data_IF_793339000412
#
_entry.id   IF_793339000412
#
_cell.length_a   1.000
_cell.length_b   1.000
_cell.length_c   1.000
_cell.angle_alpha   90.00
_cell.angle_beta   90.00
_cell.angle_gamma   90.00
#
_symmetry.space_group_name_H-M   'P 1'
#
loop_
_entity.id
_entity.type
_entity.pdbx_description
1 polymer ?
#
# COMPACT_ATOMS: atom_id res chain seq x y z
N UNK A 1 11.52 -21.00 9.60
CA UNK A 1 11.31 -21.36 10.69
C UNK A 1 9.78 -21.29 10.98
N UNK A 2 9.12 -20.19 10.56
CA UNK A 2 7.54 -19.79 10.58
C UNK A 2 6.76 -21.26 9.73
N UNK A 3 7.58 -20.75 8.16
CA UNK A 3 6.91 -22.19 7.52
C UNK A 3 7.05 -23.76 7.66
N UNK A 4 8.17 -23.65 8.53
CA UNK A 4 8.25 -25.11 9.43
C UNK A 4 7.18 -25.20 10.36
N UNK A 5 7.19 -24.40 11.20
CA UNK A 5 6.10 -24.24 12.16
C UNK A 5 4.14 -24.14 11.77
N UNK A 6 4.30 -23.86 10.61
CA UNK A 6 2.77 -23.22 9.66
C UNK A 6 2.81 -25.26 9.21
N UNK A 7 3.61 -25.79 8.54
CA UNK A 7 3.44 -27.20 7.81
C UNK A 7 3.18 -28.24 9.34
N UNK A 8 3.32 -28.41 10.55
CA UNK A 8 3.55 -28.84 11.75
C UNK A 8 1.86 -28.92 11.96
N UNK A 9 1.36 -27.50 11.59
CA UNK A 9 -0.35 -27.77 12.05
C UNK A 9 -0.93 -28.88 11.47
N UNK A 10 -1.79 -29.03 12.43
CA UNK A 10 -2.91 -30.36 11.44
C UNK A 10 -3.57 -29.50 10.47
N UNK A 11 -4.18 -29.87 9.09
CA UNK A 11 -4.56 -29.55 8.48
C UNK A 11 -5.77 -28.25 8.91
N UNK A 12 -6.91 -28.79 9.64
CA UNK A 12 -8.36 -28.45 9.90
C UNK A 12 -8.02 -27.15 10.53
N UNK A 13 -6.79 -27.25 11.46
CA UNK A 13 -6.52 -25.84 12.26
C UNK A 13 -5.70 -24.77 11.76
N UNK A 14 -5.06 -25.21 10.57
CA UNK A 14 -4.45 -24.25 9.44
C UNK A 14 -5.36 -23.41 9.03
N UNK A 15 -6.06 -24.41 8.72
CA UNK A 15 -7.71 -24.14 7.55
C UNK A 15 -8.45 -22.71 8.80
N UNK A 16 -8.83 -22.87 9.72
CA UNK A 16 -9.36 -22.64 10.77
C UNK A 16 -8.59 -21.13 11.41
N UNK A 17 -7.24 -21.05 11.31
CA UNK A 17 -6.55 -19.89 11.82
C UNK A 17 -6.78 -19.32 10.60
N UNK A 18 -6.37 -19.95 9.31
CA UNK A 18 -6.65 -19.05 7.96
C UNK A 18 -7.75 -18.14 8.16
N UNK A 19 -9.16 -18.33 7.85
CA UNK A 19 -10.21 -18.32 8.05
C UNK A 19 -10.52 -17.13 9.09
N UNK A 20 -10.04 -17.46 10.31
CA UNK A 20 -10.25 -16.25 11.45
C UNK A 20 -9.25 -15.27 11.21
N UNK A 21 -7.96 -15.16 10.77
CA UNK A 21 -7.19 -14.18 10.26
C UNK A 21 -7.20 -13.31 9.54
N UNK A 22 -8.02 -14.08 8.15
CA UNK A 22 -8.35 -13.47 7.05
C UNK A 22 -9.49 -12.45 7.23
N UNK A 23 -10.55 -13.09 7.38
CA UNK A 23 -11.79 -12.45 8.14
C UNK A 23 -12.03 -11.52 9.37
N UNK A 24 -11.19 -11.89 10.45
CA UNK A 24 -10.76 -10.48 11.05
C UNK A 24 -10.08 -9.30 10.12
N UNK A 25 -9.20 -9.74 9.25
CA UNK A 25 -8.27 -8.77 8.70
C UNK A 25 -9.24 -7.93 7.64
N UNK A 26 -10.08 -8.33 6.77
CA UNK A 26 -11.50 -8.16 5.87
C UNK A 26 -12.18 -7.09 6.71
N UNK A 27 -12.97 -7.89 7.70
CA UNK A 27 -13.67 -6.82 8.88
C UNK A 27 -13.53 -5.84 9.20
N UNK A 28 -11.99 -5.26 8.98
CA UNK A 28 -11.58 -4.03 9.67
C UNK A 28 -11.48 -2.89 8.54
N UNK A 29 -11.43 -3.50 7.51
CA UNK A 29 -11.74 -2.89 6.51
C UNK A 29 -12.76 -2.81 5.52
N UNK A 30 -14.04 -3.21 5.51
CA UNK A 30 -14.72 -4.22 5.23
C UNK A 30 -16.19 -2.35 4.97
N UNK A 31 -15.99 -2.09 6.02
CA UNK A 31 -16.91 -0.45 5.98
C UNK A 31 -16.16 0.38 5.03
N UNK A 32 -15.28 0.48 5.06
CA UNK A 32 -14.21 1.55 3.76
C UNK A 32 -14.20 0.69 2.48
N UNK A 33 -14.31 -0.16 2.56
CA UNK A 33 -13.60 -1.09 1.03
C UNK A 33 -15.25 -1.24 0.46
N UNK A 34 -16.46 -1.35 1.14
CA UNK A 34 -17.94 -1.72 0.45
C UNK A 34 -18.28 -1.43 -0.75
N UNK A 35 -17.91 0.16 -0.67
CA UNK A 35 -18.40 0.54 -2.37
C UNK A 35 -17.55 0.60 -3.71
N UNK A 36 -16.49 -0.67 -2.86
CA UNK A 36 -15.34 -0.89 -4.19
C UNK A 36 -15.21 -2.11 -4.54
N UNK A 37 -15.87 -3.07 -3.13
CA UNK A 37 -15.71 -4.54 -2.96
C UNK A 37 -16.34 -5.09 -2.16
N UNK A 38 -17.02 -6.29 -3.20
CA UNK A 38 -17.93 -7.08 -1.31
C UNK A 38 -16.62 -7.61 -0.76
N UNK A 39 -17.02 -7.81 0.66
CA UNK A 39 -16.15 -7.95 1.57
C UNK A 39 -16.38 -10.00 1.49
N UNK A 40 -17.03 -10.34 1.51
CA UNK A 40 -17.28 -11.85 1.00
C UNK A 40 -16.40 -12.55 0.06
N UNK A 41 -16.23 -11.39 -1.19
CA UNK A 41 -15.35 -12.23 -2.44
C UNK A 41 -13.57 -11.73 -2.05
N UNK A 42 -13.59 -10.55 -1.02
CA UNK A 42 -12.41 -9.91 -0.92
C UNK A 42 -11.73 -10.97 0.38
N UNK A 43 -12.68 -11.46 1.55
CA UNK A 43 -12.20 -12.32 2.15
C UNK A 43 -12.20 -13.82 1.45
N UNK A 44 -12.80 -14.24 0.58
CA UNK A 44 -12.21 -15.55 -0.41
C UNK A 44 -11.26 -15.34 -1.44
N UNK A 45 -11.10 -14.24 -2.03
CA UNK A 45 -9.90 -14.34 -2.96
C UNK A 45 -8.26 -13.75 -2.00
N UNK A 46 -8.40 -13.18 -0.25
CA UNK A 46 -7.59 -13.41 0.44
C UNK A 46 -7.21 -14.88 0.79
N UNK A 47 -8.28 -15.63 1.08
CA UNK A 47 -8.10 -16.81 1.63
C UNK A 47 -7.65 -17.81 0.36
N UNK A 48 -7.72 -17.59 -0.72
CA UNK A 48 -6.92 -18.67 -1.49
C UNK A 48 -5.59 -17.71 -1.83
N UNK A 49 -5.40 -16.77 -2.16
CA UNK A 49 -4.09 -15.86 -2.03
C UNK A 49 -3.30 -16.21 -1.16
N UNK A 50 -3.97 -16.42 0.03
CA UNK A 50 -2.77 -17.03 1.10
C UNK A 50 -2.50 -18.30 2.01
N UNK A 51 -3.64 -18.93 1.23
CA UNK A 51 -3.14 -20.98 1.36
C UNK A 51 -2.04 -20.89 -0.15
N UNK A 52 -2.58 -20.19 -1.38
CA UNK A 52 -0.67 -20.52 -2.16
C UNK A 52 0.29 -19.92 -1.56
N UNK A 53 0.26 -19.26 -1.04
CA UNK A 53 1.61 -18.48 -0.55
C UNK A 53 2.14 -19.39 0.59
N UNK A 54 1.84 -20.02 1.51
CA UNK A 54 1.66 -21.02 2.82
C UNK A 54 1.68 -22.52 2.49
N UNK A 55 0.83 -22.31 0.71
CA UNK A 55 1.06 -24.45 0.62
C UNK A 55 2.56 -24.25 0.27
N UNK A 56 3.81 -23.28 -0.42
CA UNK A 56 4.68 -23.73 -0.94
C UNK A 56 4.91 -23.55 -2.08
N UNK A 57 4.00 -23.14 -2.95
CA UNK A 57 3.24 -22.57 -4.39
C UNK A 57 4.63 -21.72 -4.95
N UNK A 58 5.50 -22.24 -5.96
CA UNK A 58 6.14 -20.76 -7.08
C UNK A 58 5.38 -19.58 -6.37
N UNK A 59 5.69 -18.60 -5.86
CA UNK A 59 5.07 -17.19 -5.74
C UNK A 59 3.70 -17.42 -5.26
N UNK A 60 3.03 -15.89 -4.74
CA UNK A 60 1.89 -15.57 -3.96
C UNK A 60 1.05 -15.68 -5.19
N UNK A 61 1.14 -16.46 -6.09
CA UNK A 61 0.00 -16.41 -7.18
C UNK A 61 0.91 -15.06 -8.00
N UNK A 62 0.02 -14.87 -9.30
CA UNK A 62 -0.17 -13.61 -9.75
C UNK A 62 -0.58 -12.84 -9.09
N UNK A 63 0.39 -11.46 -8.89
CA UNK A 63 0.03 -10.09 -8.35
C UNK A 63 -1.40 -10.19 -8.42
N UNK A 64 -2.53 -9.86 -7.44
CA UNK A 64 -3.61 -9.46 -7.44
C UNK A 64 -3.64 -8.09 -8.32
N UNK A 65 -4.43 -7.69 -9.85
CA UNK A 65 -4.08 -6.83 -10.38
C UNK A 65 -4.87 -5.61 -10.25
N UNK A 66 -5.38 -4.82 -10.92
CA UNK A 66 -5.34 -3.33 -10.09
C UNK A 66 -6.99 -3.28 -9.87
N UNK A 67 -7.53 -3.85 -10.31
CA UNK A 67 -8.85 -4.09 -10.03
C UNK A 67 -9.22 -4.44 -8.51
N UNK A 68 -8.09 -4.65 -7.80
CA UNK A 68 -7.90 -5.15 -6.22
C UNK A 68 -7.53 -4.13 -5.34
N UNK A 69 -7.07 -2.56 -6.34
CA UNK A 69 -6.64 -1.61 -5.22
C UNK A 69 -7.43 -0.50 -5.41
N UNK A 70 -8.37 0.03 -4.58
CA UNK A 70 -9.38 0.94 -4.49
C UNK A 70 -8.03 2.77 -4.73
N UNK A 71 -8.44 3.65 -6.34
CA UNK A 71 -8.18 4.42 -6.67
C UNK A 71 -7.28 5.17 -5.75
N UNK A 72 -7.60 5.65 -4.33
CA UNK A 72 -6.92 6.15 -3.25
C UNK A 72 -5.26 5.46 -2.91
N UNK A 73 -5.28 4.34 -2.94
CA UNK A 73 -4.15 3.72 -2.71
C UNK A 73 -3.13 3.41 -3.90
N UNK A 74 -4.15 3.15 -5.05
CA UNK A 74 -3.29 3.61 -6.70
C UNK A 74 -3.03 5.26 -6.86
N UNK A 75 -3.42 6.55 -6.51
CA UNK A 75 -2.95 7.82 -5.62
C UNK A 75 -1.89 7.44 -4.75
N UNK A 76 -1.51 7.08 -3.92
CA UNK A 76 -0.58 7.03 -3.08
C UNK A 76 0.53 6.01 -3.64
N UNK A 77 0.50 4.45 -3.61
CA UNK A 77 1.57 4.25 -4.86
C UNK A 77 2.27 5.47 -5.83
N UNK A 78 1.35 5.89 -6.74
CA UNK A 78 2.22 6.91 -8.23
C UNK A 78 2.97 7.86 -7.23
N UNK A 79 2.40 8.23 -5.97
CA UNK A 79 3.23 9.38 -5.19
C UNK A 79 4.34 9.01 -4.86
N UNK A 80 4.14 7.60 -3.91
CA UNK A 80 5.26 6.77 -3.51
C UNK A 80 6.38 6.71 -4.51
N UNK A 81 6.38 6.24 -6.11
CA UNK A 81 7.22 6.61 -7.06
C UNK A 81 7.75 7.45 -7.43
N UNK A 82 7.41 8.84 -6.74
CA UNK A 82 8.08 10.17 -7.50
C UNK A 82 8.51 10.60 -6.09
N UNK A 83 8.55 10.06 -4.69
CA UNK A 83 9.18 10.46 -3.70
C UNK A 83 9.61 8.83 -2.72
N UNK A 84 10.45 8.33 -3.05
CA UNK A 84 10.35 6.19 -2.53
C UNK A 84 10.97 6.66 -1.48
N UNK A 85 10.40 5.77 -0.07
CA UNK A 85 10.62 5.40 0.93
C UNK A 85 12.42 4.94 1.18
N UNK A 86 12.90 5.77 2.25
CA UNK A 86 14.21 6.36 2.57
C UNK A 86 15.15 6.70 1.52
N UNK A 87 15.06 7.02 0.66
CA UNK A 87 15.78 7.60 -0.71
C UNK A 87 15.58 9.12 -0.47
N UNK A 88 16.65 10.17 -0.43
CA UNK A 88 16.72 11.47 -0.24
C UNK A 88 15.67 12.13 -1.21
N UNK A 89 15.39 13.66 -0.88
CA UNK A 89 14.05 14.27 -1.72
C UNK A 89 14.79 13.85 -3.52
N UNK A 90 14.14 13.66 -4.28
CA UNK A 90 14.21 13.64 -5.78
C UNK A 90 14.37 15.00 -6.41
N UNK A 91 15.64 14.94 -7.40
CA UNK A 91 15.02 16.18 -8.08
C UNK A 91 13.81 16.51 -9.25
N UNK A 92 13.24 17.59 -8.35
CA UNK A 92 12.06 17.66 -9.25
C UNK A 92 12.16 18.19 -10.61
N UNK A 93 13.43 18.55 -10.94
CA UNK A 93 14.02 18.77 -12.45
C UNK A 93 14.26 18.00 -13.41
N UNK A 94 13.98 16.50 -12.68
CA UNK A 94 14.24 15.03 -13.12
C UNK A 94 12.95 14.54 -13.97
N UNK A 95 13.11 13.47 -14.73
CA UNK A 95 12.13 12.81 -15.98
C UNK A 95 11.50 11.96 -14.36
N UNK A 96 10.07 12.22 -14.53
CA UNK A 96 8.94 11.52 -13.82
C UNK A 96 9.49 9.79 -14.01
N UNK A 97 9.17 8.73 -13.05
CA UNK A 97 8.61 7.57 -14.21
C UNK A 97 7.31 7.28 -14.36
N UNK A 98 7.64 6.37 -15.26
CA UNK A 98 6.01 5.92 -15.80
C UNK A 98 5.30 5.08 -14.81
N UNK A 99 3.79 5.82 -15.25
CA UNK A 99 2.91 5.45 -14.01
C UNK A 99 2.40 4.67 -14.16
N UNK A 100 2.18 3.34 -13.25
CA UNK A 100 1.79 2.05 -13.21
C UNK A 100 -0.01 1.88 -12.70
N UNK A 101 -0.58 2.86 -12.37
CA UNK A 101 -1.81 3.48 -12.92
C UNK A 101 -2.06 4.89 -13.49
N UNK A 102 -2.79 4.29 -14.63
CA UNK A 102 -3.36 5.57 -15.38
C UNK A 102 -4.29 6.33 -14.41
N UNK A 103 -4.11 7.05 -13.82
CA UNK A 103 -4.78 8.14 -12.75
C UNK A 103 -5.58 9.21 -13.68
N UNK A 104 -4.38 9.74 -14.58
CA UNK A 104 -4.77 10.59 -15.89
C UNK A 104 -5.22 9.90 -17.10
N UNK A 105 -6.59 10.55 -17.99
CA UNK A 105 -7.22 9.67 -18.56
C UNK A 105 -6.26 9.48 -19.70
N UNK A 106 -6.40 7.95 -20.35
CA UNK A 106 -5.84 7.18 -21.79
C UNK A 106 -4.93 7.14 -22.19
N UNK A 107 -3.81 6.49 -21.86
CA UNK A 107 -2.22 6.27 -23.03
C UNK A 107 -3.34 6.58 -24.61
N UNK A 108 -3.05 7.96 -25.24
CA UNK A 108 -3.59 7.69 -26.71
C UNK A 108 -4.03 9.17 -26.77
N UNK A 109 -4.28 10.16 -26.18
CA UNK A 109 -5.06 11.34 -26.59
C UNK A 109 -3.91 12.18 -25.95
N UNK A 110 -3.00 12.90 -27.70
CA UNK A 110 -2.92 14.04 -27.75
C UNK A 110 -1.66 14.56 -26.88
N UNK A 111 -0.12 13.58 -26.92
CA UNK A 111 0.77 13.49 -26.73
C UNK A 111 1.69 12.49 -27.81
N UNK A 112 2.45 13.31 -29.08
CA UNK A 112 3.01 12.04 -29.36
C UNK A 112 4.46 11.18 -28.41
N UNK A 113 4.34 10.15 -28.94
CA UNK A 113 5.11 8.94 -28.05
C UNK A 113 6.85 9.59 -27.75
N UNK A 114 6.98 11.50 -27.46
CA UNK A 114 7.79 12.00 -27.45
C UNK A 114 7.56 12.98 -25.99
N UNK A 115 6.37 13.54 -25.68
CA UNK A 115 5.84 14.43 -24.70
C UNK A 115 5.43 13.57 -23.37
N UNK A 116 5.14 11.82 -23.68
CA UNK A 116 5.22 10.96 -22.92
C UNK A 116 6.91 10.40 -22.36
N UNK A 117 7.81 11.06 -23.13
CA UNK A 117 8.71 10.80 -22.41
C UNK A 117 10.16 11.82 -21.39
N UNK A 118 9.39 12.87 -21.54
CA UNK A 118 10.17 13.99 -20.88
C UNK A 118 9.18 15.16 -20.05
N UNK A 119 8.34 14.20 -19.24
CA UNK A 119 7.32 14.79 -18.16
C UNK A 119 8.19 14.73 -16.88
N UNK A 120 8.41 16.08 -16.31
CA UNK A 120 9.28 16.38 -14.92
C UNK A 120 8.79 16.08 -13.92
N UNK A 121 9.40 15.24 -12.71
CA UNK A 121 8.75 15.24 -11.52
C UNK A 121 8.04 16.26 -10.91
N UNK A 122 8.22 17.20 -10.97
CA UNK A 122 8.10 17.93 -10.41
C UNK A 122 6.29 18.79 -10.81
N UNK A 123 6.15 18.39 -12.49
CA UNK A 123 4.98 19.15 -12.81
C UNK A 123 3.69 17.44 -12.64
N UNK A 124 4.64 15.85 -12.31
CA UNK A 124 3.52 15.00 -11.93
C UNK A 124 3.21 15.19 -10.53
N UNK A 125 3.96 15.95 -9.59
CA UNK A 125 3.85 15.94 -8.63
C UNK A 125 2.67 17.21 -8.22
N UNK A 126 2.79 18.23 -9.06
CA UNK A 126 1.78 19.18 -9.22
C UNK A 126 0.29 18.61 -9.58
N UNK A 127 0.65 17.66 -10.67
CA UNK A 127 -0.76 17.43 -11.06
C UNK A 127 -1.13 16.60 -10.32
N UNK A 128 -0.89 15.43 -9.70
CA UNK A 128 -1.29 14.60 -8.56
C UNK A 128 -1.65 15.44 -7.12
N UNK A 129 -1.24 16.52 -7.16
CA UNK A 129 -1.71 17.34 -5.72
C UNK A 129 -2.96 17.91 -5.79
N UNK A 130 -3.24 18.45 -7.27
CA UNK A 130 -4.80 18.32 -7.62
C UNK A 130 -5.66 17.26 -8.10
N UNK A 131 -4.87 16.64 -8.03
CA UNK A 131 -5.99 15.24 -8.61
C UNK A 131 -7.45 15.14 -7.79
N UNK A 132 -8.22 14.52 -8.42
CA UNK A 132 -9.80 14.50 -7.61
C UNK A 132 -9.70 13.25 -6.40
N UNK A 133 -8.11 12.36 -6.44
CA UNK A 133 -8.53 11.44 -5.39
C UNK A 133 -6.71 11.89 -4.77
N UNK A 134 -6.73 12.92 -4.86
CA UNK A 134 -5.78 13.80 -3.85
C UNK A 134 -5.81 13.45 -2.08
N UNK A 135 -4.80 13.32 -1.74
CA UNK A 135 -5.07 13.05 -0.26
C UNK A 135 -5.32 14.62 0.29
N UNK A 136 -5.42 16.16 -0.34
CA UNK A 136 -6.11 16.81 0.47
C UNK A 136 -7.22 16.74 0.66
N UNK A 137 -8.17 15.93 -0.11
CA UNK A 137 -9.18 15.69 0.12
C UNK A 137 -9.62 14.95 1.37
N UNK A 138 -10.60 15.15 2.59
CA UNK A 138 -10.89 14.59 3.51
C UNK A 138 -11.27 12.98 3.24
N UNK A 139 -12.56 13.07 2.72
CA UNK A 139 -12.77 11.87 1.94
C UNK A 139 -11.88 10.40 1.89
N UNK A 140 -10.83 10.81 1.06
CA UNK A 140 -9.83 9.97 0.05
C UNK A 140 -8.96 9.81 1.13
N UNK A 141 -8.63 11.19 2.27
CA UNK A 141 -7.74 10.11 3.85
C UNK A 141 -8.41 9.38 4.47
N UNK A 142 -9.25 9.39 4.82
CA UNK A 142 -10.33 8.69 5.79
C UNK A 142 -10.43 7.40 4.99
N UNK A 143 -10.63 7.43 3.69
CA UNK A 143 -10.43 6.26 3.26
C UNK A 143 -9.14 5.41 2.96
N UNK A 144 -7.50 6.09 2.51
CA UNK A 144 -6.41 5.83 2.62
C UNK A 144 -6.15 5.37 3.64
N UNK A 145 -6.59 5.71 5.01
CA UNK A 145 -5.90 5.55 6.31
C UNK A 145 -6.65 4.29 6.82
N UNK A 146 -7.93 4.34 6.15
CA UNK A 146 -8.71 3.03 7.41
C UNK A 146 -8.38 1.57 6.12
N UNK A 147 -7.88 2.10 5.00
CA UNK A 147 -7.57 0.80 4.08
C UNK A 147 -5.87 -0.18 4.43
N UNK A 148 -5.36 1.45 4.55
CA UNK A 148 -4.13 0.40 5.55
C UNK A 148 -4.01 0.41 6.44
N UNK A 149 -4.35 0.72 7.41
CA UNK A 149 -4.40 0.53 8.96
C UNK A 149 -5.11 -0.65 9.84
N UNK A 150 -6.37 -0.32 9.16
CA UNK A 150 -7.94 -0.78 9.57
C UNK A 150 -8.32 -0.12 10.51
N UNK A 151 -9.14 -0.31 10.97
CA UNK A 151 -10.44 0.61 11.94
C UNK A 151 -9.92 0.68 13.03
N UNK A 152 -8.69 -0.29 13.80
CA UNK A 152 -7.72 -0.74 15.15
C UNK A 152 -6.17 0.42 14.83
N UNK A 153 -6.17 0.71 13.67
CA UNK A 153 -5.03 2.01 13.37
C UNK A 153 -3.63 0.55 13.44
N UNK A 154 -3.79 -0.60 12.67
CA UNK A 154 -3.04 -1.15 13.00
C UNK A 154 -2.78 -2.18 14.29
N UNK A 155 -3.54 -1.80 15.64
CA UNK A 155 -2.59 -1.98 16.48
C UNK A 155 -2.87 -3.73 16.60
N UNK A 156 -3.82 -4.42 16.56
CA UNK A 156 -3.07 -6.13 16.30
C UNK A 156 -2.22 -6.53 15.63
N UNK A 157 -2.04 -5.66 14.62
CA UNK A 157 -0.54 -6.39 13.54
C UNK A 157 0.61 -6.06 14.09
N UNK A 158 0.86 -4.49 15.00
CA UNK A 158 1.86 -4.36 15.89
C UNK A 158 1.98 -5.25 16.96
N UNK A 159 1.17 -5.61 17.52
CA UNK A 159 1.46 -6.68 18.87
C UNK A 159 1.89 -8.28 18.12
N UNK A 160 1.61 -8.24 16.95
CA UNK A 160 1.86 -9.79 15.98
C UNK A 160 3.54 -9.28 15.77
N UNK A 161 3.74 -8.08 15.42
CA UNK A 161 5.21 -7.68 14.94
C UNK A 161 6.08 -7.94 16.41
N UNK A 162 5.77 -7.31 17.63
CA UNK A 162 6.12 -7.67 18.79
C UNK A 162 6.80 -8.73 18.92
N UNK A 163 5.58 -9.74 18.56
CA UNK A 163 5.51 -10.82 18.96
C UNK A 163 7.06 -12.08 18.20
N UNK A 164 7.14 -11.54 17.03
CA UNK A 164 7.78 -12.40 16.22
C UNK A 164 9.16 -11.79 15.88
N UNK A 165 8.84 -10.32 16.07
CA UNK A 165 10.20 -9.55 16.12
C UNK A 165 11.14 -9.81 17.48
N UNK A 166 11.11 -10.89 18.43
CA UNK A 166 11.75 -10.58 19.55
C UNK A 166 13.32 -10.55 19.19
N UNK A 167 14.11 -9.37 20.17
CA UNK A 167 15.32 -9.50 19.55
C UNK A 167 15.45 -8.61 18.53
N UNK A 168 15.09 -8.07 17.84
CA UNK A 168 14.97 -7.43 16.65
C UNK A 168 15.33 -5.75 17.57
N UNK A 169 15.75 -5.11 16.57
CA UNK A 169 15.76 -3.40 17.07
C UNK A 169 14.73 -2.89 16.63
N UNK A 170 13.99 -2.34 17.75
CA UNK A 170 12.75 -1.23 17.16
C UNK A 170 12.76 -0.75 15.61
N UNK A 171 13.26 0.23 15.76
CA UNK A 171 13.93 0.64 13.69
C UNK A 171 13.77 0.01 13.14
N UNK A 172 14.00 -1.44 12.70
CA UNK A 172 14.65 -2.38 11.78
C UNK A 172 13.36 -3.57 11.77
N UNK A 173 11.97 -3.83 12.62
CA UNK A 173 11.55 -4.75 12.78
C UNK A 173 10.48 -4.85 11.74
N UNK A 174 9.80 -4.10 11.04
CA UNK A 174 9.00 -3.97 9.69
C UNK A 174 10.20 -4.15 8.66
N UNK A 175 11.65 -4.06 8.24
CA UNK A 175 12.39 -4.33 7.45
C UNK A 175 12.65 -5.97 7.37
N UNK A 176 13.05 -6.67 8.78
CA UNK A 176 12.87 -7.70 8.91
C UNK A 176 12.23 -8.61 8.50
N UNK A 177 10.66 -8.09 9.10
CA UNK A 177 9.59 -9.04 8.98
C UNK A 177 9.20 -9.09 7.31
N UNK A 178 9.28 -7.56 7.13
CA UNK A 178 9.18 -7.65 5.31
C UNK A 178 9.83 -8.71 4.23
N UNK A 179 10.96 -8.58 4.61
CA UNK A 179 12.28 -9.73 4.05
C UNK A 179 11.77 -11.03 4.93
N UNK A 180 11.09 -11.14 5.63
CA UNK A 180 10.71 -12.65 5.87
C UNK A 180 10.03 -13.33 5.22
N UNK A 181 8.86 -12.23 5.06
CA UNK A 181 7.37 -12.65 4.33
C UNK A 181 7.64 -12.63 2.51
N UNK A 182 9.10 -12.03 2.53
CA UNK A 182 9.26 -11.61 0.50
C UNK A 182 8.73 -10.42 0.58
N UNK A 183 7.87 -9.26 1.42
CA UNK A 183 6.89 -8.21 1.13
C UNK A 183 8.02 -7.01 1.65
N UNK A 184 8.52 -6.99 0.53
CA UNK A 184 10.16 -5.62 0.76
C UNK A 184 9.22 -4.63 0.61
N UNK A 185 8.22 -4.11 0.20
CA UNK A 185 7.05 -3.22 -0.31
C UNK A 185 6.85 -2.81 1.46
N UNK A 186 6.30 -3.74 2.59
CA UNK A 186 5.71 -3.77 3.73
C UNK A 186 6.26 -2.47 4.08
N UNK A 187 7.46 -2.22 4.81
CA UNK A 187 7.89 -1.07 5.25
C UNK A 187 7.47 0.47 4.50
N UNK A 188 7.39 0.43 3.18
CA UNK A 188 7.17 1.86 2.60
C UNK A 188 5.83 1.85 2.48
N UNK A 189 4.70 1.46 2.63
CA UNK A 189 3.40 1.22 2.74
C UNK A 189 2.68 1.64 3.85
N UNK A 190 3.76 0.73 5.18
CA UNK A 190 3.01 1.31 5.95
C UNK A 190 3.25 2.52 6.71
N UNK A 191 4.26 3.16 5.97
CA UNK A 191 4.90 4.69 6.31
C UNK A 191 3.75 5.58 5.51
N UNK A 192 3.25 5.37 4.44
CA UNK A 192 2.14 6.00 3.59
C UNK A 192 1.33 6.73 5.15
N UNK A 193 0.34 6.40 5.59
CA UNK A 193 -0.28 7.11 6.51
C UNK A 193 0.49 8.37 6.89
N UNK A 194 1.68 8.37 7.27
CA UNK A 194 2.35 9.27 7.75
C UNK A 194 3.01 10.17 7.11
N UNK A 195 3.74 9.75 5.69
CA UNK A 195 4.32 10.67 5.01
C UNK A 195 3.39 11.22 3.72
N UNK A 196 2.08 10.63 3.62
CA UNK A 196 1.18 11.20 2.60
C UNK A 196 -0.50 11.59 2.60
N UNK A 197 -0.69 11.20 3.92
CA UNK A 197 -1.81 11.09 4.94
C UNK A 197 -2.33 12.40 5.98
N UNK A 198 -1.70 12.11 6.59
CA UNK A 198 -1.12 13.20 8.29
C UNK A 198 -0.72 14.55 7.80
N UNK A 199 0.21 14.72 6.82
CA UNK A 199 0.29 16.38 6.29
C UNK A 199 -0.84 17.11 5.90
N UNK A 200 -1.96 16.43 5.48
CA UNK A 200 -2.87 16.73 4.95
C UNK A 200 -4.09 17.45 6.04
N UNK A 201 -3.44 17.03 7.10
CA UNK A 201 -4.82 16.84 8.10
C UNK A 201 -4.90 17.72 9.12
N UNK A 202 -4.05 18.81 9.02
CA UNK A 202 -3.40 19.73 9.69
C UNK A 202 -4.43 21.15 8.49
N UNK A 203 -4.28 22.09 9.46
CA UNK A 203 -4.64 23.85 9.02
C UNK A 203 -3.38 24.63 8.26
N UNK A 204 -2.16 23.87 7.71
CA UNK A 204 -0.91 24.05 7.52
C UNK A 204 -1.30 23.55 5.92
N UNK A 205 -0.65 24.53 5.24
CA UNK A 205 0.05 24.10 4.18
C UNK A 205 0.88 22.72 4.13
N UNK A 206 0.63 21.19 3.29
CA UNK A 206 1.29 20.07 3.82
C UNK A 206 2.68 20.66 3.35
N UNK A 207 3.67 19.87 4.31
CA UNK A 207 4.75 19.96 3.99
C UNK A 207 5.21 18.21 3.43
N UNK A 208 4.42 17.83 2.27
CA UNK A 208 4.94 17.05 1.11
C UNK A 208 5.78 17.91 0.72
N UNK A 209 7.33 17.59 0.45
CA UNK A 209 7.98 18.34 -0.33
C UNK A 209 7.84 18.26 -1.44
N UNK A 210 6.56 18.59 -2.16
CA UNK A 210 6.61 19.24 -3.31
C UNK A 210 7.30 20.62 -3.37
N UNK A 211 8.69 20.67 -3.18
CA UNK A 211 9.24 22.29 -2.63
C UNK A 211 8.82 22.59 -3.80
N UNK A 212 8.70 23.69 -4.12
CA UNK A 212 8.33 24.51 -5.12
C UNK A 212 9.88 25.12 -5.62
N UNK A 213 9.65 24.96 -7.21
CA UNK A 213 10.92 25.41 -7.75
C UNK A 213 10.55 27.02 -7.38
N UNK A 214 12.04 27.26 -6.61
CA UNK A 214 12.34 28.91 -6.66
C UNK A 214 12.85 29.50 -8.35
#
# INVERSE_FOLDING_TARGET
>A
ALAGGWADLPARRRECLLATLIERSVRRRAWSLRSWFDPALLTEKAAEAATRLLGGGDGGGERPGASWVIPQVRWLHEVERLFPFGHPAPNLRGQAPPMEYALFGVPGQNGSAELVRAELLGHRAKALRHHPLSMEVEHNRALAWRVILGDDESEAFQRDVLTVAIGVEAATRLRHLGQLMGAGWLEAVLAWPRRFVLPFDGEGTPEIAFAEPG
#
